data_IF_471884779359
#
_entry.id   IF_471884779359
#
_cell.length_a   1.000
_cell.length_b   1.000
_cell.length_c   1.000
_cell.angle_alpha   90.00
_cell.angle_beta   90.00
_cell.angle_gamma   90.00
#
_symmetry.space_group_name_H-M   'P 1'
#
loop_
_entity.id
_entity.type
_entity.pdbx_description
1 polymer ?
#
# COMPACT_ATOMS: atom_id res chain seq x y z
N UNK A 1 17.46 -70.38 10.91
CA UNK A 1 15.92 -70.13 11.73
C UNK A 1 15.75 -68.20 12.16
N UNK A 2 14.82 -68.23 10.89
CA UNK A 2 14.07 -67.67 11.54
C UNK A 2 13.52 -66.25 12.11
N UNK A 3 13.55 -65.16 10.95
CA UNK A 3 12.56 -63.75 11.01
C UNK A 3 12.42 -63.28 12.09
N UNK A 4 12.45 -61.99 12.29
CA UNK A 4 11.56 -61.04 12.67
C UNK A 4 11.62 -59.65 11.46
N UNK A 5 10.09 -59.53 11.69
CA UNK A 5 9.41 -58.48 10.65
C UNK A 5 9.11 -57.56 11.01
N UNK A 6 9.59 -56.56 11.82
CA UNK A 6 8.18 -54.90 12.24
C UNK A 6 8.76 -53.93 11.50
N UNK A 7 7.99 -53.51 10.84
CA UNK A 7 8.04 -52.02 10.32
C UNK A 7 7.13 -51.11 10.88
N UNK A 8 6.92 -50.10 10.29
CA UNK A 8 6.57 -49.24 10.47
C UNK A 8 6.52 -48.40 11.94
N UNK A 9 6.38 -46.82 11.94
CA UNK A 9 6.39 -45.76 11.65
C UNK A 9 7.34 -44.72 11.54
N UNK A 10 7.40 -43.96 10.68
CA UNK A 10 8.11 -42.69 10.71
C UNK A 10 7.03 -41.59 11.77
N UNK A 11 7.74 -41.39 12.74
CA UNK A 11 7.43 -39.99 14.16
C UNK A 11 7.11 -39.03 13.55
N UNK A 12 6.12 -38.21 13.00
CA UNK A 12 6.30 -36.80 12.69
C UNK A 12 6.18 -36.20 13.32
N UNK A 13 7.41 -35.44 14.00
CA UNK A 13 7.86 -34.69 15.37
C UNK A 13 8.09 -33.78 13.86
N UNK A 14 6.83 -32.64 13.84
CA UNK A 14 6.69 -31.16 12.92
C UNK A 14 7.20 -30.50 14.06
N UNK A 15 8.85 -30.56 14.30
CA UNK A 15 9.26 -29.44 15.26
C UNK A 15 10.45 -29.03 14.46
N UNK A 16 10.32 -28.25 13.39
CA UNK A 16 11.39 -27.18 12.96
C UNK A 16 10.48 -25.61 12.90
N UNK A 17 9.95 -25.29 14.10
CA UNK A 17 10.72 -24.22 14.53
C UNK A 17 12.14 -23.62 14.34
N UNK A 18 11.77 -22.31 13.02
CA UNK A 18 13.12 -21.80 12.65
C UNK A 18 13.64 -21.93 11.06
N UNK A 19 12.92 -21.26 9.91
CA UNK A 19 13.70 -21.17 9.23
C UNK A 19 12.35 -20.31 8.07
N UNK A 20 12.89 -19.18 7.86
CA UNK A 20 13.68 -17.96 7.79
C UNK A 20 12.77 -16.73 7.60
N UNK A 21 13.21 -15.72 8.28
CA UNK A 21 12.37 -14.39 8.16
C UNK A 21 13.09 -13.59 8.00
N UNK A 22 13.93 -13.47 6.56
CA UNK A 22 14.85 -12.53 6.51
C UNK A 22 14.83 -12.24 4.97
N UNK A 23 13.68 -12.54 4.03
CA UNK A 23 14.13 -12.05 2.38
C UNK A 23 12.53 -11.30 2.37
N UNK A 24 11.46 -11.12 3.21
CA UNK A 24 10.16 -10.32 2.81
C UNK A 24 10.64 -8.54 3.08
N UNK A 25 11.62 -8.37 4.33
CA UNK A 25 11.59 -6.63 4.56
C UNK A 25 12.33 -5.73 3.27
N UNK A 26 13.21 -6.44 1.99
CA UNK A 26 13.53 -5.66 1.03
C UNK A 26 12.64 -5.51 0.18
N UNK A 27 11.31 -6.41 -0.06
CA UNK A 27 10.22 -5.97 -0.71
C UNK A 27 9.33 -5.18 -0.78
N UNK A 28 8.45 -4.91 0.98
CA UNK A 28 7.82 -3.60 1.44
C UNK A 28 8.41 -2.31 1.02
N UNK A 29 9.27 -2.00 1.10
CA UNK A 29 9.73 -0.50 0.21
C UNK A 29 9.64 -0.42 -1.13
N UNK A 30 9.87 -1.31 -2.24
CA UNK A 30 9.61 -1.20 -3.54
C UNK A 30 8.46 -1.26 -3.94
N UNK A 31 7.46 -2.49 -2.99
CA UNK A 31 5.92 -2.43 -2.89
C UNK A 31 5.06 -0.93 -2.86
N UNK A 32 5.55 -0.30 -1.75
CA UNK A 32 5.03 0.72 -1.65
C UNK A 32 5.85 1.84 -2.61
N UNK A 33 6.90 1.66 -2.67
CA UNK A 33 7.05 2.35 -4.09
C UNK A 33 6.56 2.61 -5.67
N UNK A 34 5.85 0.98 -5.80
CA UNK A 34 5.30 1.03 -7.20
C UNK A 34 3.74 1.40 -7.18
N UNK A 35 3.37 0.59 -5.75
CA UNK A 35 1.56 1.55 -5.39
C UNK A 35 1.89 3.08 -5.69
N UNK A 36 2.71 3.91 -4.99
CA UNK A 36 2.97 5.47 -5.44
C UNK A 36 2.70 5.58 -6.98
N UNK A 37 3.71 4.85 -7.61
CA UNK A 37 3.64 5.08 -9.40
C UNK A 37 2.76 5.35 -10.02
N UNK A 38 1.66 3.54 -9.61
CA UNK A 38 0.71 3.59 -10.30
C UNK A 38 -0.49 4.53 -9.31
N UNK A 39 -0.51 4.89 -8.27
CA UNK A 39 -1.15 6.17 -7.75
C UNK A 39 -1.00 7.45 -8.86
N UNK A 40 0.22 7.88 -9.22
CA UNK A 40 0.37 9.31 -10.42
C UNK A 40 -0.11 8.83 -11.33
N UNK A 41 -0.28 7.38 -11.97
CA UNK A 41 -0.90 7.25 -13.12
C UNK A 41 -2.36 7.62 -12.64
N UNK A 42 -3.20 7.03 -11.58
CA UNK A 42 -4.40 7.25 -11.83
C UNK A 42 -4.57 9.24 -11.39
N UNK A 43 -3.70 9.64 -10.98
CA UNK A 43 -4.26 11.34 -10.93
C UNK A 43 -3.70 11.78 -11.95
N UNK A 44 -2.88 11.40 -12.67
CA UNK A 44 -2.69 12.09 -13.88
C UNK A 44 -3.94 11.43 -15.00
N UNK A 45 -4.68 10.55 -14.61
CA UNK A 45 -6.05 9.99 -15.43
C UNK A 45 -7.24 11.12 -14.65
N UNK A 46 -7.09 11.75 -13.66
CA UNK A 46 -8.17 11.93 -12.70
C UNK A 46 -8.84 11.20 -12.44
N UNK A 47 -8.36 9.87 -11.80
CA UNK A 47 -8.99 8.84 -11.12
C UNK A 47 -8.57 9.01 -9.74
N UNK A 48 -9.41 10.36 -8.97
CA UNK A 48 -8.78 10.49 -7.54
C UNK A 48 -9.15 9.73 -6.86
N UNK A 49 -10.23 8.69 -6.78
CA UNK A 49 -10.14 7.74 -6.17
C UNK A 49 -9.20 6.44 -5.97
N UNK A 50 -9.29 6.03 -7.12
CA UNK A 50 -8.29 5.08 -7.09
C UNK A 50 -6.57 5.34 -6.50
N UNK A 51 -6.56 6.98 -6.73
CA UNK A 51 -5.49 7.71 -7.13
C UNK A 51 -4.97 7.67 -5.44
N UNK A 52 -6.31 8.08 -4.60
CA UNK A 52 -6.05 8.48 -3.26
C UNK A 52 -5.89 6.49 -2.31
N UNK A 53 -6.61 5.97 -2.93
CA UNK A 53 -6.31 4.19 -2.22
C UNK A 53 -4.71 4.00 -2.33
N UNK A 54 -4.57 4.02 -3.77
CA UNK A 54 -2.90 3.70 -3.95
C UNK A 54 -1.78 4.45 -3.03
N UNK A 55 -2.46 5.74 -2.70
CA UNK A 55 -1.36 6.63 -2.15
C UNK A 55 -1.51 6.33 -1.21
N UNK A 56 -2.57 5.98 -0.09
CA UNK A 56 -2.70 5.58 1.11
C UNK A 56 -1.98 4.08 1.08
N UNK A 57 -1.95 3.07 0.65
CA UNK A 57 -1.31 1.72 0.55
C UNK A 57 -0.10 2.20 0.32
N UNK A 58 0.62 2.76 -0.18
CA UNK A 58 2.23 2.92 -0.43
C UNK A 58 2.46 3.97 0.68
N UNK A 59 2.27 5.16 1.25
CA UNK A 59 2.61 5.31 2.45
C UNK A 59 2.74 4.39 3.50
N UNK A 60 1.42 3.28 3.64
CA UNK A 60 1.60 2.52 4.82
C UNK A 60 2.73 1.51 5.06
N UNK A 61 3.27 0.87 3.90
CA UNK A 61 4.56 0.57 3.44
C UNK A 61 5.58 1.08 3.22
N UNK A 62 5.82 2.64 3.52
CA UNK A 62 6.62 3.09 3.66
C UNK A 62 6.55 3.35 5.34
N UNK A 63 5.39 3.73 6.07
CA UNK A 63 5.84 3.69 7.43
C UNK A 63 6.01 2.36 8.05
N UNK A 64 5.62 1.32 7.61
CA UNK A 64 6.24 0.11 7.75
C UNK A 64 7.88 -0.20 7.86
N UNK A 65 8.52 0.23 6.95
CA UNK A 65 9.81 0.35 6.37
C UNK A 65 10.28 1.63 7.43
N UNK A 66 10.01 2.62 7.78
CA UNK A 66 9.98 3.54 8.59
C UNK A 66 10.27 3.12 10.09
N UNK A 67 9.33 2.09 10.57
CA UNK A 67 9.00 1.97 11.82
C UNK A 67 9.90 0.06 12.23
N UNK A 68 10.43 -0.26 11.23
CA UNK A 68 11.20 -1.88 10.98
C UNK A 68 12.45 -0.71 11.00
N UNK A 69 13.05 -0.15 10.74
CA UNK A 69 14.50 -0.21 10.59
C UNK A 69 14.89 0.56 11.74
N UNK A 70 15.34 -0.25 12.75
CA UNK A 70 15.51 1.11 13.97
C UNK A 70 16.98 1.55 14.19
N UNK A 71 18.15 0.91 12.85
CA UNK A 71 19.26 1.17 12.84
C UNK A 71 19.33 2.18 11.67
N UNK A 72 18.57 2.50 10.87
CA UNK A 72 18.78 3.48 9.79
C UNK A 72 19.61 4.81 9.94
N UNK A 73 20.01 5.66 9.44
CA UNK A 73 20.64 6.43 9.53
C UNK A 73 19.59 7.86 9.69
N UNK A 74 19.23 9.12 10.80
CA UNK A 74 18.73 9.56 10.39
C UNK A 74 18.29 10.57 9.52
N UNK A 75 19.35 10.69 8.22
CA UNK A 75 18.82 11.11 7.15
C UNK A 75 17.79 10.34 6.01
N UNK A 76 18.22 8.71 6.39
CA UNK A 76 16.89 7.76 5.91
C UNK A 76 15.87 8.06 5.79
N UNK A 77 15.71 8.25 7.51
CA UNK A 77 14.69 8.13 8.41
C UNK A 77 13.95 9.75 8.09
N UNK A 78 14.60 11.11 8.35
CA UNK A 78 14.30 11.79 7.48
C UNK A 78 13.31 12.22 5.76
N UNK A 79 14.79 11.45 5.07
CA UNK A 79 13.93 11.13 3.26
C UNK A 79 12.06 10.83 3.63
N UNK A 80 11.83 9.40 4.10
CA UNK A 80 10.66 8.78 4.44
C UNK A 80 9.78 9.24 5.23
N UNK A 81 9.69 10.50 6.32
CA UNK A 81 8.96 11.12 6.58
C UNK A 81 8.88 12.30 5.90
N UNK A 82 9.77 13.16 5.16
CA UNK A 82 9.11 14.11 4.12
C UNK A 82 8.35 13.39 2.99
N UNK A 83 8.92 12.44 2.68
CA UNK A 83 8.20 11.76 1.18
C UNK A 83 6.69 11.27 1.73
N UNK A 84 6.20 10.60 2.97
CA UNK A 84 5.27 10.35 3.13
C UNK A 84 4.32 11.43 3.61
N UNK A 85 4.94 13.01 3.95
CA UNK A 85 4.29 14.40 4.31
C UNK A 85 3.41 14.80 2.93
N UNK A 86 4.44 14.58 2.11
CA UNK A 86 4.35 15.21 0.21
C UNK A 86 3.09 14.58 -0.31
N UNK A 87 2.78 13.04 0.07
CA UNK A 87 1.93 11.82 -0.14
C UNK A 87 0.80 12.54 0.60
N UNK A 88 0.56 12.10 1.66
CA UNK A 88 -0.55 13.15 2.28
C UNK A 88 -1.00 14.17 1.69
N UNK A 89 -0.38 15.36 1.43
CA UNK A 89 -0.47 16.51 1.13
C UNK A 89 -1.22 16.51 -0.49
N UNK A 90 -0.58 15.44 -0.89
CA UNK A 90 -1.42 15.60 -2.56
C UNK A 90 -2.55 14.62 -2.31
N UNK A 91 -2.74 13.56 -1.49
CA UNK A 91 -4.16 13.06 -0.76
C UNK A 91 -5.28 13.83 -0.50
N UNK A 92 -4.43 15.06 0.27
CA UNK A 92 -5.74 16.32 0.79
C UNK A 92 -5.89 16.97 -0.32
N UNK A 93 -5.58 17.13 -1.45
CA UNK A 93 -5.60 18.25 -2.22
C UNK A 93 -6.53 17.21 -3.39
N UNK A 94 -6.36 16.20 -3.34
CA UNK A 94 -6.99 14.78 -4.48
C UNK A 94 -8.54 15.06 -3.86
N UNK A 95 -9.07 14.80 -2.34
CA UNK A 95 -10.47 14.93 -1.69
C UNK A 95 -10.78 16.52 -2.04
N UNK A 96 -10.12 17.26 -1.83
CA UNK A 96 -11.03 18.36 -2.20
C UNK A 96 -11.11 18.52 -3.75
N UNK A 97 -10.43 18.25 -4.47
CA UNK A 97 -10.85 17.92 -6.06
C UNK A 97 -12.08 17.00 -6.49
N UNK A 98 -12.10 16.03 -5.80
CA UNK A 98 -13.45 15.30 -5.98
C UNK A 98 -14.65 15.77 -5.27
N UNK A 99 -14.64 16.48 -4.47
CA UNK A 99 -15.68 17.85 -4.05
C UNK A 99 -16.43 18.46 -4.93
N UNK A 100 -15.10 19.12 -5.59
CA UNK A 100 -15.61 20.29 -6.33
C UNK A 100 -15.99 19.58 -7.79
N UNK A 101 -15.80 18.09 -8.08
CA UNK A 101 -16.27 17.64 -9.39
C UNK A 101 -17.18 17.75 -9.17
N UNK A 102 -17.84 16.90 -7.79
CA UNK A 102 -19.14 16.75 -7.34
C UNK A 102 -20.49 17.64 -7.36
N UNK A 103 -19.31 18.95 -7.61
CA UNK A 103 -20.38 19.81 -6.85
C UNK A 103 -20.50 20.59 -7.91
N UNK A 104 -19.85 20.31 -9.32
CA UNK A 104 -19.48 20.95 -10.65
C UNK A 104 -21.10 19.54 -11.56
N UNK A 105 -21.16 19.04 -11.05
CA UNK A 105 -21.72 18.02 -11.39
C UNK A 105 -23.00 18.04 -11.21
N UNK A 106 -23.28 18.48 -10.15
CA UNK A 106 -25.04 18.29 -9.57
C UNK A 106 -25.05 20.17 -9.72
N UNK A 107 -24.73 21.02 -10.16
CA UNK A 107 -24.85 22.11 -10.64
C UNK A 107 -25.32 21.92 -12.06
N UNK A 108 -24.60 21.52 -12.99
CA UNK A 108 -24.86 21.41 -14.24
C UNK A 108 -26.27 20.72 -14.53
N UNK A 109 -26.68 19.23 -13.76
CA UNK A 109 -28.01 18.75 -13.63
C UNK A 109 -29.03 19.71 -13.07
N UNK A 110 -28.76 20.71 -12.44
CA UNK A 110 -29.66 21.12 -12.20
C UNK A 110 -30.32 22.42 -13.57
N UNK A 111 -29.44 22.94 -13.56
CA UNK A 111 -29.49 23.96 -15.09
C UNK A 111 -29.73 22.95 -16.47
N UNK A 112 -29.37 22.26 -16.56
CA UNK A 112 -30.28 21.34 -17.37
C UNK A 112 -31.55 20.95 -17.47
N UNK A 113 -31.60 20.53 -16.03
CA UNK A 113 -33.65 21.04 -15.83
C UNK A 113 -34.39 21.86 -16.05
N UNK A 114 -33.55 23.19 -15.94
CA UNK A 114 -34.38 24.48 -16.17
C UNK A 114 -34.41 24.83 -17.20
N UNK A 115 -33.43 24.09 -18.76
CA UNK A 115 -33.80 24.29 -19.64
C UNK A 115 -34.81 23.52 -20.61
N UNK A 116 -35.41 22.64 -20.30
CA UNK A 116 -36.65 21.64 -20.40
C UNK A 116 -38.22 22.20 -20.11
N UNK A 117 -38.02 23.57 -19.56
CA UNK A 117 -39.56 24.01 -19.27
C UNK A 117 -39.57 25.34 -19.95
#
# INVERSE_FOLDING_TARGET
>A
MSNNTEAMTPINENVCFTSCTNQDDFDKLKQGLTLLEQAKVYDHNRDYYAAIRHYRDGVDYLMDEFMSRTSANEQSKEYLRFKCHKILNRVDILKKLIRQQEHETLQKAMDADEQEK
#
